data_IF_911819790276
#
_entry.id   IF_911819790276
#
_cell.length_a   1.000
_cell.length_b   1.000
_cell.length_c   1.000
_cell.angle_alpha   90.00
_cell.angle_beta   90.00
_cell.angle_gamma   90.00
#
_symmetry.space_group_name_H-M   'P 1'
#
loop_
_entity.id
_entity.type
_entity.pdbx_description
1 polymer ?
#
# COMPACT_ATOMS: atom_id res chain seq x y z
N UNK A 1 8.39 -7.81 18.56
CA UNK A 1 7.08 -7.51 18.95
C UNK A 1 7.05 -6.30 19.12
N UNK A 2 5.67 -5.65 18.48
CA UNK A 2 5.10 -4.25 18.92
C UNK A 2 3.94 -4.45 19.52
N UNK A 3 4.19 -2.99 20.65
CA UNK A 3 3.39 -3.05 22.05
C UNK A 3 2.12 -1.94 21.74
N UNK A 4 1.32 -2.42 20.33
CA UNK A 4 -0.09 -1.90 20.30
C UNK A 4 -1.19 -2.20 20.41
N UNK A 5 -1.68 -1.04 21.48
CA UNK A 5 -3.05 -1.39 22.19
C UNK A 5 -4.20 -1.42 21.33
N UNK A 6 -5.48 -1.80 21.83
CA UNK A 6 -6.44 -2.08 20.94
C UNK A 6 -6.86 -0.75 20.86
N UNK A 7 -6.82 0.29 20.94
CA UNK A 7 -7.10 1.43 20.65
C UNK A 7 -6.07 2.39 19.85
N UNK A 8 -5.20 1.80 19.95
CA UNK A 8 -3.88 1.99 18.92
C UNK A 8 -4.16 1.57 17.07
N UNK A 9 -4.40 0.28 17.37
CA UNK A 9 -4.69 -0.74 16.00
C UNK A 9 -6.49 -0.25 15.69
N UNK A 10 -6.99 0.15 16.71
CA UNK A 10 -8.57 0.96 16.05
C UNK A 10 -8.18 2.07 15.47
N UNK A 11 -7.75 3.03 16.01
CA UNK A 11 -7.17 4.70 15.52
C UNK A 11 -6.63 3.93 14.20
N UNK A 12 -5.85 3.04 14.02
CA UNK A 12 -4.75 3.23 13.10
C UNK A 12 -5.54 2.10 11.60
N UNK A 13 -6.29 1.63 12.08
CA UNK A 13 -7.12 0.39 11.42
C UNK A 13 -8.26 1.77 10.33
N UNK A 14 -8.44 2.64 10.83
CA UNK A 14 -9.50 3.35 10.31
C UNK A 14 -8.74 4.53 9.65
N UNK A 15 -7.79 5.09 10.17
CA UNK A 15 -6.38 5.90 9.33
C UNK A 15 -6.14 5.34 8.12
N UNK A 16 -5.96 4.08 7.73
CA UNK A 16 -5.42 3.04 7.02
C UNK A 16 -6.55 2.98 5.99
N UNK A 17 -8.11 2.95 6.20
CA UNK A 17 -9.01 3.27 5.60
C UNK A 17 -9.01 4.25 5.00
N UNK A 18 -8.92 5.28 5.35
CA UNK A 18 -8.69 6.38 5.20
C UNK A 18 -7.86 7.16 4.00
N UNK A 19 -6.80 6.72 4.21
CA UNK A 19 -5.86 6.70 3.38
C UNK A 19 -5.41 5.98 1.88
N UNK A 20 -6.79 4.71 2.12
CA UNK A 20 -6.79 3.53 0.70
C UNK A 20 -6.12 2.96 1.05
N UNK A 21 -5.32 2.34 2.12
CA UNK A 21 -4.81 1.12 2.45
C UNK A 21 -5.30 -0.01 2.99
N UNK A 22 -6.28 0.14 2.68
CA UNK A 22 -7.48 -1.46 2.42
C UNK A 22 -7.03 -2.54 2.33
N UNK A 23 -6.43 -2.98 1.77
CA UNK A 23 -6.35 -4.42 1.13
C UNK A 23 -5.09 -5.03 2.29
N UNK A 24 -4.42 -4.09 2.82
CA UNK A 24 -3.46 -4.71 3.86
C UNK A 24 -3.58 -4.65 5.44
N UNK A 25 -4.84 -4.16 5.70
CA UNK A 25 -5.12 -4.21 6.67
C UNK A 25 -5.48 -5.29 7.70
N UNK A 26 -5.57 -6.54 7.26
CA UNK A 26 -5.87 -7.93 7.83
C UNK A 26 -4.77 -8.09 8.38
N UNK A 27 -3.41 -7.43 7.78
CA UNK A 27 -2.10 -8.02 8.35
C UNK A 27 -1.61 -7.13 9.27
N UNK A 28 -2.62 -6.18 9.53
CA UNK A 28 -2.29 -4.90 10.79
C UNK A 28 -2.89 -5.57 11.84
N UNK A 29 -4.20 -5.95 11.77
CA UNK A 29 -5.21 -6.33 12.34
C UNK A 29 -5.00 -7.46 12.97
N UNK A 30 -4.05 -8.64 12.45
CA UNK A 30 -3.58 -9.73 13.01
C UNK A 30 -3.12 -10.07 13.85
N UNK A 31 -3.04 -10.93 14.71
CA UNK A 31 -1.87 -11.26 16.31
C UNK A 31 -0.43 -11.64 15.86
N UNK A 32 -0.08 -11.88 14.52
CA UNK A 32 1.30 -12.01 14.12
C UNK A 32 0.85 -11.80 12.81
N UNK A 33 1.84 -11.06 11.96
CA UNK A 33 2.41 -10.60 10.43
C UNK A 33 3.30 -10.56 10.53
N UNK A 34 3.32 -11.57 9.79
CA UNK A 34 4.59 -12.36 8.49
C UNK A 34 4.86 -12.22 7.37
N UNK A 35 4.52 -11.22 6.87
CA UNK A 35 4.78 -10.29 5.61
C UNK A 35 6.43 -10.76 5.52
N UNK A 36 7.09 -10.30 6.29
CA UNK A 36 8.09 -10.18 6.35
C UNK A 36 9.01 -11.85 6.08
N UNK A 37 9.67 -11.91 5.50
CA UNK A 37 10.20 -13.20 5.32
C UNK A 37 11.15 -14.12 6.33
N UNK A 38 11.96 -12.52 6.74
CA UNK A 38 12.90 -12.50 8.39
C UNK A 38 12.26 -12.86 9.45
N UNK A 39 11.48 -11.72 9.69
CA UNK A 39 10.83 -11.45 11.34
C UNK A 39 9.21 -11.92 11.12
N UNK A 40 8.90 -12.10 12.05
CA UNK A 40 7.02 -11.80 12.15
C UNK A 40 6.95 -10.95 13.29
N UNK A 41 6.36 -10.19 13.25
CA UNK A 41 6.11 -9.08 14.46
C UNK A 41 4.36 -9.13 14.55
N UNK A 42 4.69 -9.99 16.02
CA UNK A 42 3.59 -10.02 17.16
C UNK A 42 3.20 -9.00 17.88
N UNK A 43 1.80 -8.84 18.13
CA UNK A 43 1.22 -8.11 18.74
C UNK A 43 0.10 -8.26 20.13
N UNK A 44 1.19 -8.42 21.20
CA UNK A 44 0.83 -9.09 22.25
C UNK A 44 -0.50 -8.29 22.97
N UNK A 45 -0.28 -6.93 23.20
CA UNK A 45 -1.00 -5.60 23.15
C UNK A 45 -2.57 -5.19 23.19
N UNK A 46 -2.98 -6.27 22.29
CA UNK A 46 -3.87 -6.11 21.45
C UNK A 46 -5.67 -6.00 21.59
N UNK A 47 -5.70 -7.21 22.80
CA UNK A 47 -6.74 -6.73 23.47
C UNK A 47 -6.76 -5.83 24.61
N UNK A 48 -6.11 -4.75 25.18
CA UNK A 48 -5.83 -4.32 26.22
C UNK A 48 -5.92 -2.87 25.34
N UNK A 49 -6.92 -2.00 25.82
CA UNK A 49 -7.35 -0.69 26.11
C UNK A 49 -6.05 0.30 26.37
N UNK A 50 -5.88 1.49 25.82
CA UNK A 50 -4.61 2.41 26.50
C UNK A 50 -4.96 2.64 27.73
N UNK A 51 -6.22 2.75 28.01
CA UNK A 51 -6.03 3.23 29.27
C UNK A 51 -6.27 2.04 30.40
N UNK A 52 -6.27 0.42 30.19
CA UNK A 52 -5.91 -0.52 30.90
C UNK A 52 -4.60 -0.62 31.13
N UNK A 53 -3.62 -0.41 29.84
CA UNK A 53 -2.14 -0.81 30.12
C UNK A 53 -1.71 0.29 30.52
N UNK A 54 -1.82 1.71 31.03
CA UNK A 54 -1.92 3.27 31.57
C UNK A 54 -1.86 2.81 33.05
N UNK A 55 -3.18 1.99 33.89
CA UNK A 55 -3.85 1.70 34.93
C UNK A 55 -2.76 0.50 35.19
N UNK A 56 -2.31 -0.36 34.34
CA UNK A 56 -1.55 -1.58 34.95
C UNK A 56 -0.01 -1.03 34.94
N UNK A 57 0.71 -0.02 34.16
CA UNK A 57 1.76 0.44 34.75
C UNK A 57 1.74 1.50 35.98
N UNK A 58 1.03 2.05 36.35
CA UNK A 58 0.44 3.19 37.72
C UNK A 58 0.94 1.86 39.13
N UNK A 59 0.01 0.85 38.60
CA UNK A 59 0.03 -0.67 40.00
C UNK A 59 1.24 -1.02 39.69
N UNK A 60 1.72 -0.97 38.87
CA UNK A 60 3.36 -1.70 38.87
C UNK A 60 4.29 -0.91 39.00
N UNK A 61 4.08 0.66 39.15
CA UNK A 61 5.05 1.45 39.12
C UNK A 61 5.44 1.46 37.83
N UNK A 62 5.62 1.31 36.85
CA UNK A 62 6.27 1.27 35.31
C UNK A 62 6.23 2.61 35.12
N UNK A 63 7.45 3.61 34.85
CA UNK A 63 7.27 4.59 34.88
C UNK A 63 7.12 4.81 32.77
N UNK A 64 6.08 5.52 32.19
CA UNK A 64 5.57 5.63 30.79
C UNK A 64 7.10 6.62 30.67
N UNK A 65 7.19 5.96 29.13
CA UNK A 65 8.56 6.92 28.46
C UNK A 65 7.88 7.74 27.53
N UNK A 66 8.07 9.01 27.18
CA UNK A 66 6.73 9.77 26.14
C UNK A 66 7.84 10.26 25.60
N UNK A 67 7.68 9.97 23.26
CA UNK A 67 9.03 10.18 23.00
C UNK A 67 8.02 10.97 21.58
N UNK A 68 8.26 12.57 21.98
CA UNK A 68 7.27 13.70 21.18
C UNK A 68 8.03 12.88 19.40
N UNK A 69 6.60 13.45 18.57
CA UNK A 69 6.91 13.49 17.60
C UNK A 69 6.62 14.33 16.97
N UNK A 70 6.65 14.63 15.55
CA UNK A 70 6.49 16.33 14.83
C UNK A 70 4.99 16.24 14.91
N UNK A 71 4.04 15.65 15.67
CA UNK A 71 2.83 15.68 15.35
C UNK A 71 2.50 16.16 16.85
N UNK A 72 3.40 16.43 17.49
CA UNK A 72 3.04 16.60 19.23
C UNK A 72 3.06 18.06 18.95
N UNK A 73 2.06 18.37 20.44
CA UNK A 73 1.54 19.37 20.35
C UNK A 73 1.07 20.30 19.15
N UNK A 74 1.16 19.96 18.34
CA UNK A 74 0.15 20.51 16.51
C UNK A 74 -1.39 20.25 17.27
N UNK A 75 -2.25 21.22 16.72
CA UNK A 75 -3.73 21.35 16.85
C UNK A 75 -4.09 19.85 16.28
N UNK A 76 -5.24 19.65 16.86
CA UNK A 76 -6.27 18.19 17.10
C UNK A 76 -6.56 18.78 14.78
N UNK A 77 -6.75 17.92 14.63
CA UNK A 77 -7.09 17.50 13.24
C UNK A 77 -6.13 18.29 11.85
N UNK A 78 -4.81 18.19 12.32
CA UNK A 78 -3.71 18.77 11.72
C UNK A 78 -3.24 17.62 10.26
N UNK A 79 -3.63 16.10 11.06
CA UNK A 79 -3.41 15.10 10.00
C UNK A 79 -4.81 13.92 10.10
N UNK A 80 -4.79 13.50 8.86
CA UNK A 80 -5.77 12.59 8.73
C UNK A 80 -5.77 11.59 9.73
N UNK A 81 -4.51 11.10 10.36
CA UNK A 81 -4.01 10.54 11.52
C UNK A 81 -4.64 10.75 13.16
N UNK A 82 -4.37 11.70 12.97
CA UNK A 82 -5.01 13.31 14.76
C UNK A 82 -6.65 13.20 14.59
N UNK A 83 -7.33 13.47 13.28
CA UNK A 83 -8.43 13.58 12.87
C UNK A 83 -9.26 11.97 13.06
N UNK A 84 -8.93 11.08 12.79
CA UNK A 84 -9.31 9.70 13.17
C UNK A 84 -9.24 9.32 14.73
N UNK A 85 -7.53 9.66 15.37
CA UNK A 85 -7.87 9.27 16.58
C UNK A 85 -8.59 10.20 17.23
N UNK A 86 -8.80 11.48 17.25
CA UNK A 86 -9.85 12.02 17.83
C UNK A 86 -11.40 11.70 17.53
N UNK A 87 -11.73 11.36 16.37
CA UNK A 87 -13.19 10.71 16.12
C UNK A 87 -13.18 9.23 17.14
N UNK A 88 -12.39 8.39 16.94
CA UNK A 88 -12.34 7.17 17.21
C UNK A 88 -12.47 7.65 19.06
N UNK A 89 -11.35 8.48 19.43
CA UNK A 89 -11.58 8.60 21.00
C UNK A 89 -13.00 9.30 21.84
N UNK A 90 -13.59 10.36 20.85
CA UNK A 90 -14.50 10.87 20.94
C UNK A 90 -15.73 9.92 20.68
N UNK A 91 -16.15 9.12 20.36
CA UNK A 91 -16.97 8.05 19.87
C UNK A 91 -16.83 6.94 21.35
N UNK A 92 -15.26 6.75 21.46
CA UNK A 92 -15.22 5.61 22.54
C UNK A 92 -15.70 6.60 24.03
N UNK A 93 -15.62 7.83 24.33
CA UNK A 93 -16.54 8.39 25.77
C UNK A 93 -17.90 8.31 25.47
N UNK A 94 -18.53 8.31 24.57
CA UNK A 94 -20.06 8.11 24.31
C UNK A 94 -20.31 6.29 24.14
N UNK A 95 -19.21 5.63 23.64
CA UNK A 95 -19.72 4.33 23.90
C UNK A 95 -18.59 3.33 24.31
N UNK A 96 -18.24 2.60 25.84
CA UNK A 96 -17.48 2.04 25.82
C UNK A 96 -17.01 0.60 24.74
N UNK A 97 -17.58 0.40 24.13
CA UNK A 97 -17.51 -0.56 23.31
C UNK A 97 -17.08 -0.42 21.94
N UNK A 98 -16.62 0.83 21.82
CA UNK A 98 -16.27 1.62 19.96
C UNK A 98 -15.42 1.00 20.01
N UNK A 99 -13.91 0.96 20.52
CA UNK A 99 -12.91 0.29 20.51
C UNK A 99 -12.64 -1.46 19.64
N UNK A 100 -13.62 -2.37 20.66
CA UNK A 100 -13.76 -3.40 20.59
C UNK A 100 -14.45 -3.79 19.54
N UNK A 101 -15.66 -2.95 19.41
CA UNK A 101 -16.75 -3.61 17.79
C UNK A 101 -15.36 -3.26 16.53
N UNK A 102 -14.82 -2.07 16.32
CA UNK A 102 -13.96 -1.90 15.10
C UNK A 102 -13.00 -2.77 15.26
N UNK A 103 -12.21 -3.32 15.78
CA UNK A 103 -11.04 -4.24 16.12
C UNK A 103 -11.69 -5.79 15.61
N UNK A 104 -12.63 -6.45 16.44
CA UNK A 104 -13.58 -7.57 15.72
C UNK A 104 -14.23 -7.39 14.47
N UNK A 105 -14.35 -6.21 14.62
CA UNK A 105 -14.94 -5.99 12.56
C UNK A 105 -13.64 -6.05 11.80
N UNK A 106 -12.56 -5.36 11.83
CA UNK A 106 -11.56 -5.29 11.48
C UNK A 106 -10.35 -6.74 11.40
N UNK A 107 -11.03 -8.04 12.43
CA UNK A 107 -10.72 -9.17 12.53
C UNK A 107 -11.52 -10.05 11.28
N UNK A 108 -12.88 -9.66 11.23
CA UNK A 108 -13.83 -10.02 9.73
C UNK A 108 -13.26 -9.54 8.78
N UNK A 109 -12.12 -8.80 9.02
CA UNK A 109 -11.98 -8.50 7.20
C UNK A 109 -10.88 -9.93 7.25
N UNK A 110 -10.74 -10.01 7.00
CA UNK A 110 -10.28 -11.40 5.94
C UNK A 110 -9.24 -11.07 4.75
N UNK A 111 -8.51 -11.79 4.78
CA UNK A 111 -7.42 -11.45 3.09
C UNK A 111 -9.02 -12.53 2.47
N UNK A 112 -9.11 -12.37 1.61
CA UNK A 112 -9.43 -12.77 0.76
C UNK A 112 -8.30 -13.89 -0.10
N UNK A 113 -8.59 -15.58 0.84
CA UNK A 113 -7.93 -16.30 0.11
C UNK A 113 -8.28 -16.29 -1.27
N UNK A 114 -7.70 -16.31 -2.09
CA UNK A 114 -7.84 -16.73 -3.63
C UNK A 114 -8.59 -17.83 -3.59
N UNK A 115 -9.66 -18.31 -4.12
CA UNK A 115 -10.76 -19.00 -4.70
C UNK A 115 -10.03 -20.80 -4.27
N UNK A 116 -10.57 -21.37 -3.28
CA UNK A 116 -9.95 -22.43 -3.10
C UNK A 116 -10.81 -23.45 -4.16
N UNK A 117 -10.16 -23.67 -5.19
CA UNK A 117 -10.72 -24.66 -6.33
C UNK A 117 -9.97 -24.11 -7.98
N UNK A 118 -8.95 -23.07 -8.09
CA UNK A 118 -8.09 -23.84 -9.06
C UNK A 118 -6.89 -24.18 -8.56
N UNK A 119 -6.41 -25.62 -8.67
CA UNK A 119 -5.42 -26.26 -8.97
C UNK A 119 -4.09 -25.35 -9.19
N UNK A 120 -2.91 -24.82 -7.95
CA UNK A 120 -1.79 -25.20 -8.82
C UNK A 120 -1.79 -23.81 -9.69
N UNK A 121 -1.60 -22.99 -9.13
CA UNK A 121 -0.87 -21.69 -9.50
C UNK A 121 0.34 -21.44 -8.86
N UNK A 122 1.11 -21.74 -9.17
CA UNK A 122 2.40 -20.81 -7.78
C UNK A 122 2.66 -19.61 -8.35
N UNK A 123 1.39 -18.77 -7.91
CA UNK A 123 1.57 -17.19 -8.17
C UNK A 123 2.63 -17.00 -7.14
N UNK A 124 3.60 -16.41 -8.03
CA UNK A 124 4.65 -15.72 -7.54
C UNK A 124 4.26 -14.54 -6.83
N UNK A 125 3.37 -14.62 -5.73
CA UNK A 125 3.06 -13.66 -4.92
C UNK A 125 4.02 -12.12 -4.53
N UNK A 126 4.04 -11.49 -5.78
CA UNK A 126 4.65 -9.77 -6.10
C UNK A 126 4.27 -9.27 -4.56
N UNK A 127 5.85 -8.67 -3.37
CA UNK A 127 4.95 -7.97 -2.14
C UNK A 127 5.66 -6.68 -2.97
N UNK A 128 5.26 -5.89 -2.43
CA UNK A 128 5.30 -4.55 -2.29
C UNK A 128 6.79 -4.34 -2.13
N UNK A 129 7.72 -3.45 -3.03
CA UNK A 129 9.18 -2.90 -2.75
C UNK A 129 9.18 -2.17 -1.47
N UNK A 130 7.93 -1.53 -0.85
CA UNK A 130 8.06 -0.30 -0.09
C UNK A 130 7.56 -1.02 1.21
N UNK A 131 6.26 -2.10 1.32
CA UNK A 131 5.75 -2.25 2.62
C UNK A 131 5.84 -3.86 2.89
N UNK A 132 6.52 -4.48 1.71
CA UNK A 132 6.25 -6.22 2.09
C UNK A 132 4.97 -7.03 1.78
N UNK A 133 4.11 -5.68 1.60
CA UNK A 133 2.76 -6.89 1.83
C UNK A 133 2.65 -7.30 0.59
N UNK A 134 1.51 -8.04 0.19
CA UNK A 134 1.17 -9.06 -1.28
C UNK A 134 0.43 -7.62 -1.87
N UNK A 135 0.81 -7.38 -3.28
CA UNK A 135 0.49 -6.28 -4.15
C UNK A 135 -1.12 -6.93 -4.47
N UNK A 136 -1.79 -5.71 -4.69
CA UNK A 136 -3.38 -5.58 -4.50
C UNK A 136 -3.40 -5.08 -5.63
N UNK A 137 -2.69 -4.66 -6.61
CA UNK A 137 -2.55 -3.41 -7.76
C UNK A 137 -2.44 -4.83 -9.24
N UNK A 138 -2.26 -6.29 -9.05
CA UNK A 138 -2.55 -7.26 -9.39
C UNK A 138 -4.09 -7.90 -9.83
N UNK A 139 -4.72 -6.88 -10.42
CA UNK A 139 -6.31 -6.68 -10.53
C UNK A 139 -6.80 -6.97 -11.91
N UNK A 140 -7.79 -7.47 -12.50
CA UNK A 140 -7.91 -7.18 -13.75
C UNK A 140 -9.04 -6.43 -14.44
N UNK A 141 -9.06 -5.84 -15.60
CA UNK A 141 -9.45 -4.59 -16.31
C UNK A 141 -10.84 -4.04 -15.24
N UNK A 142 -11.84 -5.24 -14.89
CA UNK A 142 -12.81 -4.79 -14.38
C UNK A 142 -12.27 -4.41 -12.65
N UNK A 143 -12.17 -3.91 -12.40
CA UNK A 143 -11.23 -3.50 -10.95
C UNK A 143 -11.83 -2.15 -10.44
N UNK A 144 -11.71 -1.61 -9.62
CA UNK A 144 -12.11 -0.62 -8.80
C UNK A 144 -10.95 -0.12 -8.75
N UNK A 145 -9.41 -0.57 -9.19
CA UNK A 145 -8.43 0.50 -9.44
C UNK A 145 -8.05 0.77 -11.01
N UNK A 146 -8.29 -0.05 -11.54
CA UNK A 146 -8.62 0.28 -12.90
C UNK A 146 -9.75 1.38 -13.14
N UNK A 147 -10.84 1.08 -12.92
CA UNK A 147 -11.92 2.40 -12.94
C UNK A 147 -11.47 3.86 -12.05
N UNK A 148 -10.46 3.44 -10.94
CA UNK A 148 -10.11 4.99 -10.82
C UNK A 148 -8.99 5.34 -11.93
N UNK A 149 -8.47 4.73 -12.31
CA UNK A 149 -7.07 4.81 -12.98
C UNK A 149 -7.73 5.15 -14.21
N UNK A 150 -8.88 4.86 -14.84
CA UNK A 150 -9.44 5.59 -16.08
C UNK A 150 -9.73 7.03 -15.46
N UNK A 151 -10.71 7.37 -14.80
CA UNK A 151 -11.10 8.34 -14.63
C UNK A 151 -10.38 9.28 -14.15
N UNK A 152 -9.40 9.14 -13.59
CA UNK A 152 -7.90 9.84 -13.47
C UNK A 152 -7.59 10.54 -14.83
N UNK A 153 -7.06 9.70 -16.21
CA UNK A 153 -6.48 9.75 -16.93
C UNK A 153 -7.71 10.58 -18.09
N UNK A 154 -9.09 10.68 -17.75
CA UNK A 154 -9.65 11.19 -18.11
C UNK A 154 -9.84 12.44 -17.79
N UNK A 155 -9.70 12.90 -16.93
CA UNK A 155 -9.63 14.27 -15.85
C UNK A 155 -8.51 15.00 -16.21
N UNK A 156 -7.12 14.04 -16.76
CA UNK A 156 -5.73 14.68 -17.05
C UNK A 156 -6.05 15.12 -18.01
N UNK A 157 -6.80 14.58 -19.28
CA UNK A 157 -6.72 15.34 -20.47
C UNK A 157 -8.03 16.31 -20.29
N UNK A 158 -8.77 16.47 -19.76
CA UNK A 158 -9.90 18.11 -19.67
C UNK A 158 -8.77 18.67 -19.18
N UNK A 159 -7.78 18.61 -18.57
CA UNK A 159 -7.28 19.75 -17.86
C UNK A 159 -6.04 20.78 -18.63
N UNK A 160 -5.68 19.12 -19.51
CA UNK A 160 -4.60 19.94 -20.68
C UNK A 160 -5.35 20.68 -21.77
N UNK A 161 -6.36 20.61 -21.81
CA UNK A 161 -7.62 21.00 -23.09
C UNK A 161 -8.09 22.75 -22.73
N UNK A 162 -7.32 23.30 -21.21
CA UNK A 162 -7.74 24.62 -20.82
C UNK A 162 -7.40 25.39 -20.79
N UNK A 163 -5.59 25.13 -20.85
CA UNK A 163 -4.51 25.49 -20.22
C UNK A 163 -3.85 26.16 -21.51
N UNK A 164 -3.68 26.87 -22.17
CA UNK A 164 -3.02 27.59 -23.03
C UNK A 164 -1.77 28.88 -22.16
N UNK A 165 -1.80 28.85 -21.33
CA UNK A 165 -1.42 30.13 -20.95
C UNK A 165 -0.54 30.19 -19.18
N UNK A 166 -0.44 28.62 -18.65
CA UNK A 166 0.53 28.00 -17.63
C UNK A 166 1.57 27.59 -18.44
N UNK A 167 2.93 28.05 -18.14
CA UNK A 167 4.05 27.62 -18.07
C UNK A 167 4.07 25.61 -17.88
N UNK A 168 4.69 24.94 -18.47
CA UNK A 168 4.30 23.58 -19.14
C UNK A 168 4.81 23.21 -17.11
N UNK A 169 3.71 22.21 -16.76
CA UNK A 169 3.81 21.58 -16.29
C UNK A 169 4.37 19.87 -16.59
N UNK A 170 5.85 19.52 -16.74
CA UNK A 170 6.60 18.34 -16.42
C UNK A 170 5.49 16.91 -16.22
N UNK A 171 4.37 17.06 -16.93
CA UNK A 171 3.97 15.40 -16.51
C UNK A 171 4.76 14.63 -18.08
N UNK A 172 5.38 13.82 -17.65
CA UNK A 172 6.01 12.81 -18.08
C UNK A 172 4.92 12.14 -19.92
N UNK A 173 4.68 12.45 -20.57
CA UNK A 173 3.88 11.89 -21.88
C UNK A 173 4.54 11.17 -22.80
N UNK A 174 4.30 9.88 -23.15
CA UNK A 174 5.03 9.32 -24.44
C UNK A 174 4.03 10.29 -25.53
N UNK A 175 4.16 10.95 -26.35
CA UNK A 175 3.98 10.92 -27.45
C UNK A 175 5.01 10.73 -28.45
N UNK A 176 4.51 9.96 -29.24
CA UNK A 176 5.63 9.27 -30.23
C UNK A 176 5.61 10.19 -31.04
N UNK A 177 7.05 10.75 -31.43
CA UNK A 177 7.60 10.87 -32.75
C UNK A 177 8.73 11.87 -32.11
N UNK A 178 10.14 11.60 -32.31
CA UNK A 178 11.55 11.99 -32.33
C UNK A 178 11.75 12.58 -31.22
N UNK A 179 12.68 11.31 -30.13
CA UNK A 179 13.48 11.25 -29.16
C UNK A 179 14.96 11.16 -29.26
N UNK A 180 15.75 12.40 -28.79
CA UNK A 180 17.17 11.91 -29.13
C UNK A 180 17.77 10.59 -28.15
N UNK A 181 18.89 10.26 -28.14
CA UNK A 181 19.44 9.32 -26.72
C UNK A 181 19.63 9.46 -25.68
N UNK A 182 20.26 11.17 -25.53
CA UNK A 182 20.18 11.42 -24.10
C UNK A 182 20.08 11.93 -23.56
N UNK A 183 18.51 12.40 -23.03
CA UNK A 183 17.95 13.32 -22.61
C UNK A 183 17.59 12.60 -20.76
N UNK A 184 18.36 12.91 -19.55
CA UNK A 184 18.53 12.42 -18.35
C UNK A 184 17.17 12.34 -17.84
N UNK A 185 15.93 12.89 -18.32
CA UNK A 185 14.24 12.96 -18.29
C UNK A 185 14.09 11.61 -18.38
N UNK A 186 14.74 10.86 -19.70
CA UNK A 186 14.54 9.75 -19.82
C UNK A 186 14.22 8.73 -18.87
N UNK A 187 15.42 9.04 -18.35
CA UNK A 187 16.08 7.87 -17.24
C UNK A 187 15.10 8.16 -15.83
N UNK A 188 14.87 9.21 -15.17
CA UNK A 188 14.60 9.28 -14.27
C UNK A 188 12.66 8.91 -14.47
N UNK A 189 12.30 9.48 -15.82
CA UNK A 189 10.90 8.50 -16.06
C UNK A 189 10.47 7.13 -16.06
N UNK A 190 11.27 6.47 -15.94
CA UNK A 190 11.53 4.76 -16.99
C UNK A 190 11.24 4.56 -15.24
N UNK A 191 12.74 4.92 -14.66
CA UNK A 191 12.85 4.35 -13.09
C UNK A 191 11.31 4.53 -11.97
N UNK A 192 10.82 5.52 -12.21
CA UNK A 192 9.00 5.81 -11.64
C UNK A 192 8.48 4.90 -12.02
N UNK A 193 7.98 4.15 -13.47
CA UNK A 193 6.92 3.71 -13.82
C UNK A 193 7.40 2.16 -13.53
N UNK A 194 8.68 1.99 -13.25
CA UNK A 194 9.49 0.46 -12.89
C UNK A 194 9.36 0.55 -11.43
N UNK A 195 9.22 1.45 -10.13
CA UNK A 195 8.73 1.84 -9.29
C UNK A 195 7.44 1.42 -8.91
N UNK A 196 6.59 2.22 -9.77
CA UNK A 196 5.00 1.77 -9.50
C UNK A 196 4.20 0.63 -9.80
N UNK A 197 5.33 -0.28 -10.41
CA UNK A 197 5.28 -1.18 -10.94
C UNK A 197 5.48 -2.48 -9.88
N UNK A 198 6.19 -2.17 -8.89
CA UNK A 198 6.47 -3.12 -7.60
C UNK A 198 6.12 -1.98 -6.63
N UNK A 199 4.71 -1.05 -6.69
CA UNK A 199 3.95 -0.78 -4.95
C UNK A 199 2.60 -1.29 -4.93
N UNK A 200 2.18 -1.65 -4.02
CA UNK A 200 0.81 -1.75 -3.71
C UNK A 200 -0.07 -0.20 -3.72
N UNK A 201 -1.37 -0.18 -4.06
CA UNK A 201 -2.12 1.02 -4.13
C UNK A 201 -2.11 1.65 -3.10
N UNK A 202 -1.82 1.40 -1.61
CA UNK A 202 -1.57 2.35 -0.59
C UNK A 202 -0.38 2.84 -0.43
N UNK A 203 0.72 2.01 -1.17
CA UNK A 203 2.35 2.58 -1.07
C UNK A 203 2.14 3.85 -2.46
N UNK A 204 1.84 3.23 -3.51
CA UNK A 204 1.57 3.76 -4.95
C UNK A 204 1.12 5.29 -4.57
N UNK A 205 -0.25 5.40 -3.69
CA UNK A 205 -0.34 7.22 -3.12
C UNK A 205 0.29 7.90 -2.13
N UNK A 206 1.70 7.34 -1.72
CA UNK A 206 2.66 8.60 -1.23
C UNK A 206 3.46 8.78 -1.86
N UNK A 207 4.20 7.61 -2.90
CA UNK A 207 4.93 8.56 -3.97
C UNK A 207 4.33 9.10 -4.47
N UNK A 208 3.30 8.90 -5.72
CA UNK A 208 2.25 9.13 -6.77
C UNK A 208 2.96 11.25 -6.76
N UNK A 209 2.89 11.49 -5.30
CA UNK A 209 3.07 13.25 -5.10
C UNK A 209 4.67 13.04 -5.26
N UNK A 210 5.54 13.08 -5.37
CA UNK A 210 6.90 12.96 -5.32
C UNK A 210 7.75 13.34 -6.54
N UNK A 211 8.08 14.67 -6.55
CA UNK A 211 8.90 14.81 -7.90
C UNK A 211 10.43 14.44 -8.23
N UNK A 212 10.70 13.54 -7.34
CA UNK A 212 12.13 13.28 -7.09
C UNK A 212 12.34 11.82 -6.10
N UNK A 213 12.12 10.86 -7.37
CA UNK A 213 12.70 9.38 -6.95
C UNK A 213 14.08 9.26 -6.13
N UNK A 214 14.93 10.36 -6.31
CA UNK A 214 16.68 10.12 -5.78
C UNK A 214 15.99 10.24 -4.20
N UNK A 215 15.04 11.00 -3.63
CA UNK A 215 14.43 11.12 -2.31
C UNK A 215 14.41 9.73 -1.89
N UNK A 216 13.99 8.47 -2.63
CA UNK A 216 13.66 7.31 -2.23
C UNK A 216 14.60 6.15 -1.30
N UNK A 217 14.56 5.71 -0.39
CA UNK A 217 15.83 4.69 0.37
C UNK A 217 15.84 3.73 -1.19
N UNK A 218 18.01 4.08 -0.98
CA UNK A 218 18.29 3.27 -2.18
C UNK A 218 17.56 1.33 -1.96
N UNK A 219 17.66 0.72 -1.01
CA UNK A 219 17.09 -0.47 -0.38
C UNK A 219 15.72 -0.52 -1.33
N UNK A 220 14.54 0.29 -1.78
CA UNK A 220 13.32 0.11 -2.22
C UNK A 220 13.67 0.10 -3.89
N UNK A 221 14.53 1.13 -4.77
CA UNK A 221 14.85 0.91 -5.72
C UNK A 221 15.57 0.06 -6.44
N UNK A 222 16.33 -0.89 -5.33
CA UNK A 222 16.70 -1.81 -5.51
C UNK A 222 16.25 -2.87 -5.76
N UNK A 223 15.14 -3.41 -4.57
CA UNK A 223 13.89 -4.58 -4.85
C UNK A 223 13.37 -4.58 -6.08
N UNK A 224 13.09 -2.88 -5.99
CA UNK A 224 12.01 -3.10 -7.63
C UNK A 224 12.74 -3.69 -8.61
N UNK A 225 14.24 -2.88 -8.53
CA UNK A 225 15.01 -3.48 -10.06
C UNK A 225 15.50 -5.08 -10.33
N UNK A 226 15.52 -5.35 -8.79
CA UNK A 226 15.76 -7.06 -8.65
C UNK A 226 14.87 -7.97 -9.11
N UNK A 227 13.37 -7.48 -8.64
CA UNK A 227 12.39 -7.81 -9.04
C UNK A 227 11.89 -7.67 -10.09
N UNK A 228 12.07 -6.93 -11.05
CA UNK A 228 12.03 -7.02 -12.54
C UNK A 228 13.05 -8.09 -13.46
N UNK A 229 13.98 -7.65 -12.82
CA UNK A 229 15.29 -8.06 -13.64
C UNK A 229 15.10 -9.89 -13.41
N UNK A 230 14.32 -10.67 -12.10
CA UNK A 230 14.06 -11.59 -12.36
C UNK A 230 13.17 -11.98 -12.79
N UNK A 231 12.16 -11.39 -13.12
CA UNK A 231 10.70 -11.98 -13.80
C UNK A 231 10.97 -11.84 -15.43
N UNK A 232 11.60 -10.76 -15.84
CA UNK A 232 12.17 -11.03 -17.55
C UNK A 232 12.91 -12.27 -17.27
N UNK A 233 14.19 -12.70 -16.21
CA UNK A 233 14.85 -13.86 -16.71
C UNK A 233 13.90 -15.08 -16.59
N UNK A 234 12.95 -15.21 -15.86
CA UNK A 234 12.10 -16.01 -15.38
C UNK A 234 11.37 -16.68 -16.73
N UNK A 235 10.67 -15.36 -17.37
CA UNK A 235 10.00 -15.20 -18.34
C UNK A 235 10.67 -15.72 -19.64
N UNK A 236 12.02 -15.29 -20.18
CA UNK A 236 12.92 -15.73 -20.87
C UNK A 236 13.21 -17.53 -20.61
N UNK A 237 13.17 -17.56 -19.83
CA UNK A 237 13.22 -19.25 -19.10
C UNK A 237 12.35 -19.94 -19.69
N UNK A 238 11.12 -19.74 -19.30
CA UNK A 238 9.65 -20.28 -19.47
C UNK A 238 9.31 -20.24 -21.31
N UNK A 239 9.80 -19.05 -21.73
CA UNK A 239 9.50 -18.79 -23.01
C UNK A 239 9.51 -19.85 -24.23
N UNK A 240 9.68 -20.83 -24.05
CA UNK A 240 10.24 -21.70 -24.99
C UNK A 240 8.75 -22.87 -25.03
N UNK A 241 8.55 -22.67 -23.88
CA UNK A 241 7.17 -23.71 -23.03
C UNK A 241 5.65 -23.03 -23.15
N UNK A 242 5.60 -21.86 -22.62
CA UNK A 242 4.73 -20.88 -23.71
C UNK A 242 4.01 -21.52 -24.82
N UNK A 243 2.75 -22.31 -24.65
CA UNK A 243 1.86 -22.55 -26.37
C UNK A 243 1.78 -21.31 -27.01
N UNK A 244 1.82 -20.55 -28.09
CA UNK A 244 1.15 -19.62 -28.84
C UNK A 244 -0.19 -19.80 -28.59
N UNK A 245 -1.08 -19.09 -28.50
CA UNK A 245 -2.50 -18.72 -28.86
C UNK A 245 -3.27 -19.71 -30.25
N UNK A 246 -2.29 -19.53 -31.01
CA UNK A 246 -2.43 -20.10 -32.70
C UNK A 246 -2.55 -21.27 -32.91
N UNK A 247 -1.98 -22.07 -31.46
CA UNK A 247 -2.19 -23.98 -31.84
C UNK A 247 -3.28 -24.55 -31.83
N UNK A 248 -4.04 -23.53 -31.14
CA UNK A 248 -5.92 -24.06 -30.24
C UNK A 248 -7.05 -23.76 -31.85
N UNK A 249 -6.73 -23.42 -32.80
CA UNK A 249 -7.36 -22.86 -33.63
C UNK A 249 -7.09 -23.89 -34.72
N UNK A 250 -5.95 -24.82 -34.44
CA UNK A 250 -5.57 -25.72 -35.92
C UNK A 250 -5.42 -27.34 -35.15
N UNK A 251 -6.12 -27.62 -33.88
CA UNK A 251 -6.76 -29.05 -33.57
C UNK A 251 -8.15 -29.00 -33.73
N UNK A 252 -9.59 -28.34 -34.43
CA UNK A 252 -10.45 -28.39 -34.71
C UNK A 252 -10.97 -28.95 -35.69
N UNK A 253 -10.10 -29.20 -36.73
CA UNK A 253 -11.65 -29.96 -37.61
C UNK A 253 -11.17 -31.29 -37.82
#
# INVERSE_FOLDING_TARGET
MMAHSATRLAVRMLADITQGRGAHLAYQMSFADSRRSDVTLVRPMREFSAKEIAVYNRLNNVSPVFIPSLSTKQKAGHSLDSLTEQFVLSLNTKSATTVNTICRTGEKLGLAKSAPGTTEDISIQSHCSMCEAPLDTLVGDASALASTRFSRAMCQKEAQGRDQTATPRDDCHISDSTVTPNDPHRSSCGMLMDIESGLCYGCLRLVRDMTDVSSLPDAMTRRTSADIMTREQMKEQIAEFLLEESDQAAAAI
#
